data_IF_858590283026
#
_entry.id   IF_858590283026
#
_cell.length_a   1.000
_cell.length_b   1.000
_cell.length_c   1.000
_cell.angle_alpha   90.00
_cell.angle_beta   90.00
_cell.angle_gamma   90.00
#
_symmetry.space_group_name_H-M   'P 1'
#
loop_
_entity.id
_entity.type
_entity.pdbx_description
1 polymer ?
#
# COMPACT_ATOMS: atom_id res chain seq x y z
N UNK A 1 1.75 2.04 21.18
CA UNK A 1 0.61 2.91 20.95
C UNK A 1 0.33 2.66 19.93
N UNK A 2 -1.24 2.72 19.58
CA UNK A 2 -1.75 2.79 18.03
C UNK A 2 -2.14 4.40 17.73
N UNK A 3 -2.23 4.44 16.68
CA UNK A 3 -2.22 6.21 16.27
C UNK A 3 -3.37 5.89 14.69
N UNK A 4 -4.25 6.89 14.51
CA UNK A 4 -4.76 6.84 13.40
C UNK A 4 -4.14 7.11 12.40
N UNK A 5 -4.49 6.29 11.01
CA UNK A 5 -3.98 6.39 9.55
C UNK A 5 -5.05 6.51 8.70
N UNK A 6 -5.10 6.89 7.21
CA UNK A 6 -5.45 7.01 6.63
C UNK A 6 -4.76 6.29 5.10
N UNK A 7 -5.64 5.58 4.05
CA UNK A 7 -5.32 4.82 3.09
C UNK A 7 -6.46 4.94 2.29
N UNK A 8 -6.20 4.51 0.93
CA UNK A 8 -6.83 4.14 -0.06
C UNK A 8 -6.78 2.54 -0.43
N UNK A 9 -7.39 1.48 0.24
CA UNK A 9 -7.57 0.43 -0.03
C UNK A 9 -8.46 0.03 -1.24
N UNK A 10 -7.43 -1.25 -2.51
CA UNK A 10 -8.08 -0.53 -3.85
C UNK A 10 -8.77 -2.26 -3.79
N UNK A 11 -9.96 -2.58 -5.02
CA UNK A 11 -11.14 -3.09 -4.78
C UNK A 11 -10.09 -4.67 -5.34
N UNK A 12 -9.16 -4.57 -5.44
CA UNK A 12 -8.85 -6.35 -6.20
C UNK A 12 -7.79 -6.42 -5.05
N UNK A 13 -7.45 -6.05 -4.07
CA UNK A 13 -6.57 -6.76 -3.11
C UNK A 13 -7.35 -7.18 -2.12
N UNK A 14 -6.51 -8.08 -1.56
CA UNK A 14 -6.76 -9.21 -0.25
C UNK A 14 -8.09 -8.39 1.06
N UNK A 15 -8.89 -8.92 1.96
CA UNK A 15 -9.76 -8.12 2.86
C UNK A 15 -8.74 -7.18 3.81
N UNK A 16 -8.85 -5.99 3.83
CA UNK A 16 -8.22 -5.38 5.15
C UNK A 16 -7.97 -5.82 6.78
N UNK A 17 -7.19 -6.42 6.63
CA UNK A 17 -6.66 -6.71 8.66
C UNK A 17 -5.14 -6.82 8.68
N UNK A 18 -5.02 -7.27 9.81
CA UNK A 18 -3.61 -7.47 10.24
C UNK A 18 -2.84 -8.35 9.51
N UNK A 19 -3.82 -9.45 9.14
CA UNK A 19 -3.07 -11.06 8.51
C UNK A 19 -2.37 -10.52 6.78
N UNK A 20 -3.15 -9.75 6.43
CA UNK A 20 -2.93 -9.29 4.83
C UNK A 20 -2.06 -7.97 4.95
N UNK A 21 -1.54 -7.51 6.05
CA UNK A 21 -0.71 -5.84 6.05
C UNK A 21 0.79 -6.32 5.61
N UNK A 22 0.53 -5.64 4.22
CA UNK A 22 2.15 -6.04 2.97
C UNK A 22 1.75 -4.81 2.10
N UNK A 23 2.87 -4.27 2.22
CA UNK A 23 2.63 -2.93 0.70
C UNK A 23 4.39 -3.04 -0.26
N UNK A 24 3.94 -2.81 -0.91
CA UNK A 24 4.87 -3.05 -2.42
C UNK A 24 5.06 -1.95 -3.11
N UNK A 25 5.90 -1.90 -3.96
CA UNK A 25 5.61 -0.42 -5.15
C UNK A 25 4.34 -0.68 -6.07
N UNK A 26 3.51 1.12 -6.21
CA UNK A 26 2.54 0.81 -6.71
C UNK A 26 2.85 -0.04 -7.97
N UNK A 27 1.56 -0.63 -8.83
CA UNK A 27 1.28 -1.28 -10.01
C UNK A 27 2.28 -2.49 -9.79
N UNK A 28 3.06 -2.71 -8.87
CA UNK A 28 3.50 -4.09 -8.37
C UNK A 28 2.42 -5.25 -8.65
N UNK A 29 3.31 -6.59 -9.45
CA UNK A 29 2.16 -7.82 -9.80
C UNK A 29 2.93 -8.45 -7.94
N UNK A 30 1.19 -8.99 -7.40
CA UNK A 30 1.56 -9.22 -6.12
C UNK A 30 1.92 -10.93 -6.31
N UNK A 31 2.76 -11.88 -5.53
CA UNK A 31 2.76 -13.38 -5.50
C UNK A 31 1.56 -13.60 -4.73
N UNK A 32 1.02 -15.14 -4.91
CA UNK A 32 -0.48 -15.32 -4.59
C UNK A 32 -0.91 -15.24 -3.20
N UNK A 33 0.21 -15.42 -2.09
CA UNK A 33 0.20 -14.95 -1.01
C UNK A 33 0.33 -13.98 -0.59
N UNK A 34 0.98 -12.61 -1.25
CA UNK A 34 -0.07 -11.37 -0.86
C UNK A 34 1.46 -10.95 -0.48
N UNK A 35 2.58 -11.63 0.18
CA UNK A 35 3.89 -11.15 0.79
C UNK A 35 5.09 -11.23 0.17
N UNK A 36 5.04 -11.25 -1.86
CA UNK A 36 6.25 -10.96 -2.82
C UNK A 36 5.53 -9.77 -3.67
N UNK A 37 6.46 -9.18 -4.02
CA UNK A 37 6.19 -7.96 -5.32
C UNK A 37 6.74 -8.91 -6.27
N UNK A 38 6.40 -8.81 -7.58
CA UNK A 38 7.55 -9.03 -8.82
C UNK A 38 8.22 -7.96 -8.90
N UNK A 39 9.79 -8.42 -8.92
CA UNK A 39 11.06 -8.13 -8.77
C UNK A 39 11.21 -7.13 -10.14
N UNK A 40 11.22 -5.46 -9.31
CA UNK A 40 11.34 -4.05 -10.29
C UNK A 40 12.54 -4.24 -11.41
N UNK A 41 13.43 -4.83 -10.89
CA UNK A 41 14.75 -4.52 -11.29
C UNK A 41 14.65 -5.64 -12.55
N UNK A 42 13.97 -6.11 -12.21
CA UNK A 42 14.65 -8.05 -13.43
C UNK A 42 12.87 -7.85 -13.90
N UNK A 43 11.81 -6.90 -13.75
CA UNK A 43 10.27 -7.41 -14.14
C UNK A 43 10.60 -9.01 -13.83
N UNK A 44 10.52 -9.08 -12.87
CA UNK A 44 10.52 -10.96 -12.36
C UNK A 44 11.08 -11.68 -13.58
N UNK A 45 12.00 -11.66 -14.36
CA UNK A 45 12.93 -12.60 -14.98
C UNK A 45 13.94 -13.11 -14.11
N UNK A 46 14.27 -12.91 -13.13
CA UNK A 46 14.83 -13.66 -12.07
C UNK A 46 16.25 -12.83 -12.93
N UNK A 47 16.98 -12.43 -14.42
CA UNK A 47 17.85 -12.04 -15.01
C UNK A 47 17.67 -10.91 -15.37
N UNK A 48 19.39 -10.16 -15.62
CA UNK A 48 19.68 -9.27 -16.29
C UNK A 48 20.61 -9.61 -17.18
N UNK A 49 20.26 -9.24 -18.75
CA UNK A 49 21.54 -9.66 -19.60
C UNK A 49 21.84 -10.93 -19.33
N UNK A 50 21.53 -12.44 -18.74
CA UNK A 50 22.21 -13.43 -18.58
C UNK A 50 23.23 -13.52 -17.30
N UNK A 51 22.70 -12.11 -16.49
CA UNK A 51 23.33 -12.60 -15.08
C UNK A 51 21.93 -13.03 -14.06
N UNK A 52 22.57 -12.91 -13.31
CA UNK A 52 21.23 -13.65 -11.88
C UNK A 52 21.01 -11.65 -11.45
N UNK A 53 19.66 -11.38 -11.24
CA UNK A 53 19.10 -10.30 -10.44
C UNK A 53 19.59 -10.68 -9.01
N UNK A 54 20.69 -9.77 -9.01
CA UNK A 54 20.69 -9.26 -7.38
C UNK A 54 19.93 -9.05 -6.23
N UNK A 55 18.96 -8.16 -7.09
CA UNK A 55 17.88 -7.89 -6.00
C UNK A 55 16.90 -9.19 -5.68
N UNK A 56 16.84 -9.76 -6.67
CA UNK A 56 16.01 -10.49 -5.92
C UNK A 56 16.54 -11.97 -6.16
N UNK A 57 17.51 -11.86 -6.07
CA UNK A 57 18.59 -13.37 -6.03
C UNK A 57 18.02 -14.60 -7.14
N UNK A 58 17.69 -14.00 -8.15
CA UNK A 58 16.99 -14.89 -9.40
C UNK A 58 15.84 -15.51 -9.49
N UNK A 59 15.05 -14.77 -8.27
CA UNK A 59 13.61 -15.82 -8.22
C UNK A 59 12.39 -15.25 -8.93
N UNK A 60 13.19 -13.83 -9.66
CA UNK A 60 11.69 -12.96 -9.82
C UNK A 60 11.14 -12.07 -8.95
N UNK A 61 10.88 -12.12 -6.98
CA UNK A 61 10.28 -11.93 -6.63
C UNK A 61 11.05 -11.14 -5.49
N UNK A 62 10.34 -10.07 -4.87
CA UNK A 62 11.02 -8.96 -4.02
C UNK A 62 9.97 -9.35 -3.05
N UNK A 63 10.59 -9.54 -1.79
CA UNK A 63 9.77 -9.32 0.10
C UNK A 63 8.83 -7.99 0.04
N UNK A 64 7.73 -8.17 0.31
CA UNK A 64 6.62 -7.13 0.30
C UNK A 64 7.50 -6.48 1.88
N UNK A 65 7.07 -5.13 1.81
CA UNK A 65 7.33 -4.64 3.01
C UNK A 65 5.70 -4.75 4.44
N UNK A 66 6.20 -5.43 5.55
CA UNK A 66 5.10 -5.95 6.41
C UNK A 66 4.63 -3.89 6.90
N UNK A 67 3.26 -4.33 7.16
CA UNK A 67 2.51 -3.13 7.57
C UNK A 67 1.94 -2.58 6.24
N UNK A 68 0.82 -2.13 6.41
CA UNK A 68 0.18 -1.36 5.10
C UNK A 68 0.75 0.33 4.83
N UNK A 69 1.31 0.72 3.89
CA UNK A 69 1.53 2.21 3.53
C UNK A 69 -0.15 2.90 4.41
N UNK A 70 0.33 4.30 4.38
CA UNK A 70 -0.92 4.53 4.91
C UNK A 70 -0.22 6.66 4.78
N UNK A 71 -1.38 7.24 5.18
CA UNK A 71 -1.00 8.58 5.50
C UNK A 71 -1.23 9.07 7.33
N UNK A 72 -0.36 9.82 7.78
CA UNK A 72 -0.54 10.05 8.95
C UNK A 72 -2.17 11.07 9.28
N UNK A 73 -2.28 11.66 8.00
CA UNK A 73 -3.80 12.63 7.86
C UNK A 73 -4.30 12.80 6.54
N UNK A 74 -5.37 13.16 6.87
CA UNK A 74 -6.62 13.12 5.73
C UNK A 74 -5.51 13.93 4.79
N UNK A 75 -5.10 14.63 5.37
CA UNK A 75 -4.40 16.02 4.31
C UNK A 75 -3.38 15.65 3.51
N UNK A 76 -2.64 14.44 4.30
CA UNK A 76 -1.48 14.01 3.36
C UNK A 76 -2.19 12.87 2.17
N UNK A 77 -3.00 12.21 2.54
CA UNK A 77 -3.61 11.32 1.54
C UNK A 77 -4.39 12.26 0.40
N UNK A 78 -5.07 13.20 0.72
CA UNK A 78 -5.84 14.00 -0.31
C UNK A 78 -4.29 14.81 -1.07
N UNK A 79 -3.34 14.79 -0.71
CA UNK A 79 -1.80 15.61 -1.26
C UNK A 79 -1.28 14.24 -2.22
N UNK A 80 -1.32 13.54 -1.57
CA UNK A 80 -0.64 12.80 -2.60
C UNK A 80 -1.82 11.99 -3.55
N UNK A 81 -2.42 11.92 -3.46
CA UNK A 81 -3.58 11.94 -4.71
C UNK A 81 -3.94 12.79 -6.21
N UNK A 82 -3.53 14.56 -5.07
CA UNK A 82 -3.80 15.22 -6.52
C UNK A 82 -2.25 15.36 -6.93
N UNK A 83 -1.54 14.92 -6.94
CA UNK A 83 -0.36 14.52 -7.62
C UNK A 83 -0.19 13.15 -8.04
N UNK A 84 -0.92 11.98 -7.56
CA UNK A 84 -1.02 10.83 -8.16
C UNK A 84 -2.23 10.06 -9.50
N UNK A 85 -2.74 11.37 -9.65
CA UNK A 85 -4.15 10.73 -9.46
C UNK A 85 -4.87 9.98 -8.68
N UNK A 86 -6.24 10.72 -9.00
CA UNK A 86 -7.27 9.87 -7.50
C UNK A 86 -7.98 9.17 -8.07
N UNK A 87 -8.31 7.75 -7.17
CA UNK A 87 -8.56 6.79 -7.36
C UNK A 87 -10.25 6.33 -7.62
N UNK A 88 -10.73 7.81 -7.87
CA UNK A 88 -12.55 7.27 -8.59
C UNK A 88 -12.93 6.54 -6.98
N UNK A 89 -14.59 6.55 -7.18
CA UNK A 89 -15.22 5.83 -6.17
C UNK A 89 -15.32 3.93 -6.34
N UNK A 90 -14.52 3.63 -7.63
CA UNK A 90 -14.81 2.03 -8.25
C UNK A 90 -13.71 1.21 -7.89
N UNK A 91 -12.69 2.47 -8.07
CA UNK A 91 -10.93 1.84 -8.09
C UNK A 91 -10.67 0.99 -6.06
N UNK A 92 -11.46 1.94 -5.44
CA UNK A 92 -11.17 1.29 -3.88
C UNK A 92 -11.96 1.92 -2.95
N UNK A 93 -11.46 2.12 -1.73
CA UNK A 93 -11.79 2.66 -0.31
C UNK A 93 -11.01 3.45 0.29
N UNK A 94 -11.52 4.74 0.62
CA UNK A 94 -10.90 5.07 1.65
C UNK A 94 -11.06 4.51 2.90
N UNK A 95 -9.74 4.13 3.75
CA UNK A 95 -9.74 3.01 5.11
C UNK A 95 -9.15 4.30 6.07
N UNK A 96 -10.23 4.66 7.07
CA UNK A 96 -9.55 5.49 8.34
C UNK A 96 -9.53 4.23 9.59
N UNK A 97 -8.09 3.91 10.30
CA UNK A 97 -8.02 3.42 10.95
C UNK A 97 -6.92 3.52 11.98
N UNK A 98 -7.00 2.46 12.81
CA UNK A 98 -6.34 2.47 13.90
C UNK A 98 -5.24 1.64 13.97
N UNK A 99 -3.84 1.92 13.91
CA UNK A 99 -2.71 0.98 13.57
C UNK A 99 -1.88 1.15 14.46
N UNK A 100 -0.89 -0.01 14.72
CA UNK A 100 0.62 -0.06 15.09
C UNK A 100 1.41 0.47 13.90
N UNK A 101 2.00 1.33 13.82
CA UNK A 101 3.35 1.92 13.29
C UNK A 101 4.48 0.43 13.30
N UNK A 102 4.91 -0.02 12.07
CA UNK A 102 5.45 -0.97 12.24
C UNK A 102 7.21 -0.49 11.56
N UNK A 103 7.03 0.20 10.65
CA UNK A 103 8.32 0.94 9.54
C UNK A 103 8.11 1.97 9.03
N UNK A 104 8.68 2.23 7.78
CA UNK A 104 8.51 2.96 6.75
C UNK A 104 8.19 2.72 5.56
N UNK A 105 7.96 3.02 4.66
CA UNK A 105 7.27 2.36 3.33
C UNK A 105 8.52 3.19 2.48
N UNK A 106 8.18 2.61 1.26
CA UNK A 106 8.97 3.11 0.10
C UNK A 106 9.00 4.70 -0.56
N UNK A 107 8.95 4.99 -0.07
CA UNK A 107 8.48 7.08 -0.23
C UNK A 107 8.60 7.70 0.96
N UNK A 108 9.15 7.06 2.05
CA UNK A 108 8.93 7.66 3.43
C UNK A 108 7.47 7.29 4.21
N UNK A 109 6.93 7.37 3.71
CA UNK A 109 5.43 7.16 4.49
C UNK A 109 5.47 6.20 5.60
N UNK A 110 4.59 5.97 6.26
CA UNK A 110 4.54 4.94 7.38
C UNK A 110 3.92 3.72 7.02
N UNK A 111 4.21 2.90 7.22
CA UNK A 111 3.74 1.48 7.45
C UNK A 111 3.15 0.61 8.93
N UNK A 112 2.01 0.50 8.68
CA UNK A 112 0.99 -0.07 9.89
C UNK A 112 0.32 -0.70 9.69
N UNK A 113 0.20 -1.99 11.01
CA UNK A 113 -0.72 -2.83 11.01
C UNK A 113 -1.96 -2.34 11.29
N UNK A 114 -3.45 -2.52 11.29
CA UNK A 114 -4.64 -1.98 11.68
C UNK A 114 -4.73 -2.96 12.84
N UNK A 115 -5.36 -2.59 13.63
CA UNK A 115 -5.87 -2.56 14.75
C UNK A 115 -7.21 -2.69 15.47
N UNK A 116 -8.04 -2.03 14.53
CA UNK A 116 -9.19 -1.84 13.78
C UNK A 116 -9.55 -0.45 13.13
N UNK A 117 -10.19 -0.85 12.57
CA UNK A 117 -11.37 0.04 11.17
C UNK A 117 -11.98 0.76 12.11
N UNK A 118 -11.35 2.10 11.98
CA UNK A 118 -12.94 3.26 12.08
C UNK A 118 -13.54 3.87 11.24
N UNK A 119 -13.36 3.92 10.15
CA UNK A 119 -13.98 4.13 8.87
C UNK A 119 -13.91 3.24 7.55
N UNK A 120 -14.91 3.33 6.75
CA UNK A 120 -14.57 3.02 5.65
C UNK A 120 -15.71 4.17 4.51
N UNK A 121 -14.77 4.73 3.84
CA UNK A 121 -15.63 5.25 2.57
C UNK A 121 -15.10 5.55 1.16
N UNK A 122 -16.02 5.67 0.17
CA UNK A 122 -15.41 6.18 -0.85
C UNK A 122 -14.63 7.35 -0.95
N UNK A 123 -13.94 7.51 -2.22
CA UNK A 123 -13.16 8.66 -2.35
C UNK A 123 -14.03 10.17 -2.39
N UNK A 124 -15.44 10.17 -3.06
CA UNK A 124 -16.12 11.72 -3.00
C UNK A 124 -16.17 12.01 -1.94
N UNK A 125 -16.30 10.68 -0.79
CA UNK A 125 -17.22 11.13 0.81
C UNK A 125 -15.98 11.78 1.57
N UNK A 126 -14.92 11.30 1.06
CA UNK A 126 -13.42 11.82 1.97
C UNK A 126 -13.18 13.09 1.27
N UNK A 127 -13.20 13.12 -0.19
CA UNK A 127 -13.12 14.76 0.03
C UNK A 127 -13.97 15.59 0.32
N UNK A 128 -15.82 15.03 0.46
CA UNK A 128 -16.69 16.22 0.91
C UNK A 128 -16.28 16.00 2.14
N UNK A 129 -15.70 15.52 3.08
CA UNK A 129 -15.26 15.88 4.14
C UNK A 129 -14.38 16.37 5.09
N UNK A 130 -12.93 15.99 4.22
CA UNK A 130 -11.68 16.44 4.87
C UNK A 130 -10.95 17.45 3.61
N UNK A 131 -11.51 17.47 2.65
CA UNK A 131 -11.17 18.62 1.47
C UNK A 131 -11.95 19.37 0.90
N UNK A 132 -13.41 19.76 1.64
CA UNK A 132 -14.03 21.12 1.13
C UNK A 132 -13.62 22.11 2.54
#
# INVERSE_FOLDING_TARGET
MTETYFRVHWADTPDFNADNAWSGLWGSKWSTDGRQTRCHDCAGTGNYFGEQCKTCDGDGWEDALYGYSCCDSAEDLAAYFAEAGEPGDEGGRVIVFEGRRVGTGFDGEPLAVPTSIVEEMTWSEFKKRYTA
#
